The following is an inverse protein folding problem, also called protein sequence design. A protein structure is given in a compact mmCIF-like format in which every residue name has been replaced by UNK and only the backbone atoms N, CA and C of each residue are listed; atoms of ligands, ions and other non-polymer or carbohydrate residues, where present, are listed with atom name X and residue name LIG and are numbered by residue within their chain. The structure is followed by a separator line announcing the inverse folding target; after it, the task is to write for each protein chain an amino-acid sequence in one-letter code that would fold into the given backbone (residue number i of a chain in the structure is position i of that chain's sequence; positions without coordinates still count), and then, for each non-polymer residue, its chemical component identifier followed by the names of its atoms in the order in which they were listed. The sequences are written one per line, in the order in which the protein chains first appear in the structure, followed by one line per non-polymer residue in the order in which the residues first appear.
data_IF_763001743673
#
_entry.id   IF_763001743673
#
_cell.length_a   1.000
_cell.length_b   1.000
_cell.length_c   1.000
_cell.angle_alpha   90.00
_cell.angle_beta   90.00
_cell.angle_gamma   90.00
#
_symmetry.space_group_name_H-M   'P 1'
#
loop_
_entity.id
_entity.type
_entity.pdbx_description
1 polymer ?
#
# COMPACT_ATOMS: atom_id res chain seq x y z
N UNK A 1 18.94 16.80 5.71
CA UNK A 1 18.36 17.82 5.10
C UNK A 1 18.13 18.10 3.65
N UNK A 2 18.56 16.82 2.98
CA UNK A 2 18.08 17.03 1.31
C UNK A 2 16.54 17.01 0.88
N UNK A 3 15.78 16.15 2.08
CA UNK A 3 14.59 16.03 2.31
C UNK A 3 13.51 17.36 2.00
N UNK A 4 14.09 18.21 2.93
CA UNK A 4 13.12 19.67 3.10
C UNK A 4 12.98 20.01 1.58
N UNK A 5 14.05 20.12 0.67
CA UNK A 5 14.25 20.78 -0.48
C UNK A 5 13.49 20.40 -1.68
N UNK A 6 12.93 19.37 -1.72
CA UNK A 6 12.06 18.24 -3.02
C UNK A 6 10.69 19.05 -2.77
N UNK A 7 10.19 18.59 -1.14
CA UNK A 7 8.87 19.31 -0.84
C UNK A 7 8.44 20.66 -1.17
N UNK A 8 9.31 21.73 -1.18
CA UNK A 8 9.40 23.08 -1.17
C UNK A 8 9.06 24.07 -2.54
N UNK A 9 9.69 22.66 -4.04
CA UNK A 9 9.59 23.12 -5.03
C UNK A 9 9.08 23.67 -5.77
N UNK A 10 7.21 23.25 -5.71
CA UNK A 10 6.36 23.45 -6.74
C UNK A 10 5.35 23.97 -6.51
N UNK A 11 4.72 24.39 -5.55
CA UNK A 11 3.95 25.35 -5.26
C UNK A 11 3.46 26.04 -4.20
N UNK A 12 4.62 26.78 -3.93
CA UNK A 12 4.74 27.94 -2.82
C UNK A 12 4.31 29.21 -3.92
N UNK A 13 2.89 29.92 -3.47
CA UNK A 13 2.61 31.09 -4.56
C UNK A 13 3.25 32.10 -3.26
N UNK A 14 4.46 32.60 -2.92
CA UNK A 14 5.03 33.35 -2.12
C UNK A 14 3.80 34.56 -2.73
N UNK A 15 3.09 35.40 -1.50
CA UNK A 15 2.51 36.72 -1.48
C UNK A 15 3.25 37.42 -0.61
N UNK A 16 3.42 38.95 -1.19
CA UNK A 16 4.08 39.69 -0.93
C UNK A 16 4.35 39.80 0.39
N UNK A 17 5.15 39.39 1.50
CA UNK A 17 5.11 39.29 2.56
C UNK A 17 5.88 37.79 3.36
N UNK A 18 6.11 37.02 2.42
CA UNK A 18 7.17 35.54 3.09
C UNK A 18 5.86 34.93 3.70
N UNK A 19 4.76 34.76 3.69
CA UNK A 19 3.84 33.76 4.05
C UNK A 19 3.68 32.77 3.15
N UNK A 20 4.00 31.64 3.52
CA UNK A 20 3.81 30.71 2.73
C UNK A 20 2.30 30.25 3.17
N UNK A 21 1.54 30.70 1.79
CA UNK A 21 -0.35 29.68 2.04
C UNK A 21 0.00 28.43 1.26
N UNK A 22 -0.31 27.32 2.16
CA UNK A 22 -0.64 26.00 1.94
C UNK A 22 -1.99 25.75 1.98
N UNK A 23 -2.44 25.24 0.76
CA UNK A 23 -3.56 24.52 1.61
C UNK A 23 -3.96 23.46 2.50
N UNK A 24 -4.95 23.29 3.30
CA UNK A 24 -4.80 22.18 4.40
C UNK A 24 -4.91 20.58 4.08
N UNK A 25 -5.28 20.71 2.58
CA UNK A 25 -5.42 19.43 2.15
C UNK A 25 -3.67 18.85 1.85
N UNK A 26 -2.89 20.14 1.17
CA UNK A 26 -1.31 19.33 1.16
C UNK A 26 -1.23 19.31 2.29
N UNK A 27 -0.63 20.12 2.99
CA UNK A 27 -0.46 19.87 4.54
C UNK A 27 -1.12 18.19 5.10
N UNK A 28 -1.98 17.93 5.16
CA UNK A 28 -2.35 17.04 5.74
C UNK A 28 -1.86 15.77 4.72
N UNK A 29 -1.72 15.52 3.27
CA UNK A 29 -1.40 14.60 2.76
C UNK A 29 0.06 14.56 2.79
N UNK A 30 1.33 15.92 3.36
CA UNK A 30 2.42 16.16 3.65
C UNK A 30 2.64 15.16 4.57
N UNK A 31 1.54 15.21 5.63
CA UNK A 31 1.67 14.29 7.08
C UNK A 31 1.68 13.08 7.06
N UNK A 32 0.56 12.86 5.87
CA UNK A 32 0.12 11.24 5.82
C UNK A 32 1.38 10.79 5.15
N UNK A 33 1.99 11.34 4.54
CA UNK A 33 3.46 10.73 3.41
C UNK A 33 4.20 10.19 3.80
N UNK A 34 4.59 11.10 5.30
CA UNK A 34 5.69 11.20 6.04
C UNK A 34 5.79 9.94 7.23
N UNK A 35 4.56 9.87 7.33
CA UNK A 35 3.96 8.57 8.41
C UNK A 35 3.33 7.52 8.24
N UNK A 36 3.72 6.60 6.90
CA UNK A 36 2.87 5.68 6.96
C UNK A 36 2.77 4.49 7.97
N UNK A 37 1.98 3.88 8.25
CA UNK A 37 1.64 2.85 9.20
C UNK A 37 1.21 1.61 8.76
N UNK A 38 1.98 0.75 8.15
CA UNK A 38 1.95 -0.38 7.26
C UNK A 38 1.04 -1.63 8.56
N UNK A 39 0.73 -2.35 8.12
CA UNK A 39 0.38 -3.74 8.43
C UNK A 39 0.88 -4.86 7.72
N UNK A 40 2.00 -5.33 8.36
CA UNK A 40 2.28 -6.48 7.21
C UNK A 40 1.79 -7.86 7.21
N UNK A 41 0.67 -8.13 6.35
CA UNK A 41 0.26 -9.52 6.07
C UNK A 41 0.97 -10.63 5.38
N UNK A 42 2.29 -11.04 6.29
CA UNK A 42 2.84 -11.79 5.53
C UNK A 42 2.50 -13.37 5.97
N UNK A 43 2.01 -14.09 4.71
CA UNK A 43 1.90 -15.21 4.39
C UNK A 43 2.42 -16.51 4.11
N UNK A 44 3.50 -16.19 3.41
CA UNK A 44 4.60 -16.93 2.29
C UNK A 44 5.99 -15.92 2.01
N UNK A 45 6.74 -16.64 1.58
CA UNK A 45 8.03 -16.10 1.57
C UNK A 45 8.60 -15.08 1.27
N UNK A 46 7.20 -14.35 0.29
CA UNK A 46 7.62 -12.61 0.43
C UNK A 46 7.58 -11.86 1.64
N UNK A 47 6.98 -12.87 2.81
CA UNK A 47 7.37 -11.83 4.18
C UNK A 47 8.52 -12.24 4.80
N UNK A 48 9.77 -13.08 4.34
CA UNK A 48 10.80 -12.88 4.86
C UNK A 48 12.01 -11.66 4.76
N UNK A 49 11.41 -11.25 3.16
CA UNK A 49 11.77 -10.29 2.41
C UNK A 49 11.12 -8.65 2.80
N UNK A 50 9.90 -9.21 3.41
CA UNK A 50 9.49 -7.88 4.14
C UNK A 50 9.99 -7.88 5.23
N UNK A 51 10.40 -8.45 5.73
CA UNK A 51 11.19 -8.45 6.98
C UNK A 51 12.27 -8.01 7.30
N UNK A 52 13.35 -8.54 5.86
CA UNK A 52 14.45 -7.83 5.65
C UNK A 52 14.53 -6.05 5.13
N UNK A 53 13.32 -5.99 4.61
CA UNK A 53 13.32 -4.50 4.82
C UNK A 53 12.95 -3.61 5.48
N UNK A 54 12.32 -4.00 6.87
CA UNK A 54 12.75 -3.87 7.93
C UNK A 54 14.27 -3.69 8.82
N UNK A 55 14.41 -4.65 8.85
CA UNK A 55 16.31 -4.82 9.50
C UNK A 55 17.20 -3.88 8.93
N UNK A 56 17.79 -4.03 9.70
CA UNK A 56 19.10 -3.08 9.92
C UNK A 56 19.84 -2.32 8.84
N UNK A 57 19.85 -3.63 7.42
CA UNK A 57 20.86 -2.65 6.51
C UNK A 57 20.17 -1.68 5.63
N UNK A 58 18.20 -2.22 5.48
CA UNK A 58 17.78 -1.35 4.57
C UNK A 58 16.98 -0.28 5.36
N UNK A 59 16.49 -0.67 6.60
CA UNK A 59 15.77 0.63 7.76
C UNK A 59 14.47 1.32 7.55
N UNK A 60 13.48 0.59 6.65
CA UNK A 60 12.25 1.54 6.59
C UNK A 60 11.61 2.40 7.25
N UNK A 61 12.16 2.15 8.69
CA UNK A 61 11.37 2.90 10.08
C UNK A 61 12.19 4.66 9.50
N UNK A 62 13.16 5.03 8.86
CA UNK A 62 14.32 5.89 8.66
C UNK A 62 12.96 6.78 7.16
N UNK A 63 12.40 5.81 7.02
CA UNK A 63 12.06 6.97 5.84
C UNK A 63 10.02 7.58 6.66
N UNK A 64 10.03 7.23 7.66
CA UNK A 64 8.39 7.14 8.22
C UNK A 64 7.92 6.42 8.34
N UNK A 65 8.32 4.80 7.98
CA UNK A 65 7.35 3.81 7.78
C UNK A 65 7.44 2.58 8.75
N UNK A 66 6.42 2.94 9.68
CA UNK A 66 6.48 1.90 11.16
C UNK A 66 5.65 1.22 10.80
N UNK A 67 6.06 -0.32 11.23
CA UNK A 67 5.36 -1.16 11.29
C UNK A 67 4.22 -1.54 12.01
N UNK A 68 3.00 -1.99 11.88
CA UNK A 68 1.73 -1.99 13.16
C UNK A 68 1.01 -3.34 13.25
N UNK A 69 0.72 -4.17 14.22
CA UNK A 69 0.12 -4.98 14.52
C UNK A 69 -1.33 -5.61 14.16
N UNK A 70 -1.85 -4.55 14.49
CA UNK A 70 -3.42 -4.13 14.60
C UNK A 70 -4.09 -3.03 13.19
N UNK A 71 -5.00 -3.98 12.56
CA UNK A 71 -5.63 -2.87 11.33
C UNK A 71 -6.34 -1.96 11.69
N UNK A 72 -6.75 -1.79 12.94
CA UNK A 72 -6.92 -0.69 13.86
C UNK A 72 -6.28 0.69 13.65
N UNK A 73 -5.15 0.37 13.87
CA UNK A 73 -3.65 0.75 13.92
C UNK A 73 -3.03 1.52 12.27
N UNK A 74 -2.91 1.08 11.61
CA UNK A 74 -2.58 0.78 10.09
C UNK A 74 -3.30 1.68 9.35
N UNK A 75 -2.58 2.33 8.22
CA UNK A 75 -2.92 3.18 7.11
C UNK A 75 -2.69 2.53 5.87
N UNK A 76 -1.16 1.55 5.56
CA UNK A 76 -0.97 0.47 4.82
C UNK A 76 -1.12 -0.76 5.09
N UNK A 77 -2.18 -2.10 4.36
CA UNK A 77 -2.11 -2.82 4.26
C UNK A 77 -0.92 -3.61 3.17
N UNK A 78 0.05 -4.67 3.84
CA UNK A 78 1.39 -4.85 2.78
C UNK A 78 0.14 -6.66 2.75
N UNK A 79 0.17 -7.55 1.65
CA UNK A 79 -0.28 -8.89 1.30
C UNK A 79 1.05 -9.19 0.91
N UNK A 80 1.84 -9.29 1.07
CA UNK A 80 3.08 -10.85 1.00
C UNK A 80 2.96 -11.98 1.24
N UNK A 81 2.73 -12.34 -0.10
CA UNK A 81 2.69 -14.00 0.07
C UNK A 81 1.51 -14.48 -1.00
N UNK A 82 1.58 -15.86 -1.12
CA UNK A 82 0.10 -16.81 -1.63
C UNK A 82 -0.97 -16.61 -0.86
N UNK A 83 -1.95 -16.00 -1.39
CA UNK A 83 -3.22 -15.98 -0.92
C UNK A 83 -4.02 -17.46 -1.52
N UNK A 84 -4.83 -17.71 -0.88
CA UNK A 84 -5.80 -19.11 -0.42
C UNK A 84 -7.04 -18.59 -0.29
N UNK A 85 -8.01 -18.98 -0.84
CA UNK A 85 -9.55 -19.07 -0.63
C UNK A 85 -9.69 -19.18 0.70
N UNK A 86 -9.31 -19.73 1.44
CA UNK A 86 -9.60 -19.60 3.30
C UNK A 86 -8.90 -18.48 4.37
N UNK A 87 -7.67 -17.96 3.35
CA UNK A 87 -7.59 -16.50 4.02
C UNK A 87 -8.01 -15.37 3.31
N UNK A 88 -8.55 -15.49 1.91
CA UNK A 88 -8.76 -14.41 1.61
C UNK A 88 -10.39 -13.53 2.28
N UNK A 89 -11.18 -14.16 2.55
CA UNK A 89 -11.95 -14.03 4.10
C UNK A 89 -11.33 -12.86 4.79
N UNK A 90 -10.22 -13.19 5.44
CA UNK A 90 -9.47 -12.86 6.51
C UNK A 90 -9.01 -11.91 6.21
N UNK A 91 -8.18 -11.92 5.01
CA UNK A 91 -8.00 -10.09 4.14
C UNK A 91 -9.03 -9.18 4.01
N UNK A 92 -10.29 -10.05 3.65
CA UNK A 92 -11.13 -8.26 3.55
C UNK A 92 -11.43 -7.75 4.91
N UNK A 93 -11.68 -9.13 5.79
CA UNK A 93 -11.89 -8.79 7.00
C UNK A 93 -11.13 -7.55 7.71
N UNK A 94 -9.60 -7.92 7.53
CA UNK A 94 -8.74 -6.92 7.85
C UNK A 94 -8.75 -5.53 7.42
N UNK A 95 -9.19 -5.73 5.80
CA UNK A 95 -9.41 -4.15 5.53
C UNK A 95 -10.34 -3.41 5.61
N UNK A 96 -11.75 -4.10 5.74
CA UNK A 96 -12.79 -3.36 6.50
C UNK A 96 -12.29 -2.73 7.78
N UNK A 97 -11.52 -3.45 8.52
CA UNK A 97 -11.07 -2.87 9.85
C UNK A 97 -10.15 -1.84 10.02
N UNK A 98 -9.30 -1.75 8.81
CA UNK A 98 -8.85 -0.60 8.87
C UNK A 98 -9.55 0.87 8.34
N UNK A 99 -8.88 1.77 9.29
CA UNK A 99 -9.39 3.30 8.93
C UNK A 99 -9.36 3.76 7.72
N UNK A 100 -9.51 4.69 7.43
CA UNK A 100 -9.80 5.68 6.46
C UNK A 100 -9.09 6.88 6.20
N UNK A 101 -8.25 6.92 5.81
CA UNK A 101 -7.69 6.90 4.06
C UNK A 101 -7.00 5.24 4.08
N UNK A 102 -7.67 4.48 3.41
CA UNK A 102 -6.70 3.25 3.58
C UNK A 102 -5.71 2.58 2.33
N UNK A 103 -5.04 1.95 2.29
CA UNK A 103 -4.08 1.54 1.28
C UNK A 103 -3.43 0.47 1.02
N UNK A 104 -3.59 -0.62 -0.32
CA UNK A 104 -3.11 -1.68 -0.43
C UNK A 104 -1.37 -1.58 -1.18
N UNK A 105 -0.66 -2.48 -0.97
CA UNK A 105 0.40 -2.85 -1.47
C UNK A 105 0.83 -4.29 -1.91
N UNK A 106 0.11 -4.77 -2.55
CA UNK A 106 0.46 -6.46 -3.00
C UNK A 106 1.90 -6.50 -3.44
N UNK A 107 2.44 -7.61 -2.57
CA UNK A 107 3.82 -8.28 -3.14
C UNK A 107 4.18 -9.24 -3.36
N UNK A 108 4.66 -9.45 -4.28
CA UNK A 108 5.28 -10.43 -4.84
C UNK A 108 4.40 -11.30 -5.82
N UNK A 109 4.80 -11.92 -7.00
CA UNK A 109 3.78 -12.43 -8.26
C UNK A 109 2.47 -13.41 -7.99
N UNK A 110 2.43 -14.22 -6.15
CA UNK A 110 1.78 -14.85 -5.61
C UNK A 110 0.58 -13.96 -5.53
N UNK A 111 0.63 -13.02 -4.96
CA UNK A 111 -0.14 -11.85 -4.58
C UNK A 111 -0.83 -10.98 -5.40
N UNK A 112 0.02 -10.42 -6.32
CA UNK A 112 0.13 -10.05 -7.78
C UNK A 112 -1.32 -10.77 -8.52
N UNK A 113 -0.99 -12.31 -9.38
CA UNK A 113 -1.28 -12.69 -10.26
C UNK A 113 -1.60 -14.32 -9.78
N UNK A 114 -1.73 -14.43 -8.41
CA UNK A 114 -1.00 -16.18 -8.08
C UNK A 114 0.19 -16.87 -8.13
N UNK A 115 0.63 -16.14 -9.10
CA UNK A 115 2.69 -16.65 -9.25
C UNK A 115 2.25 -18.19 -9.83
N UNK A 116 3.65 -19.00 -9.33
CA UNK A 116 4.08 -20.08 -9.62
C UNK A 116 2.22 -21.15 -9.56
N UNK A 117 1.60 -21.03 -8.76
CA UNK A 117 0.62 -21.48 -8.65
C UNK A 117 -1.07 -21.06 -9.24
N UNK A 118 -0.88 -20.33 -10.28
CA UNK A 118 -1.74 -19.90 -10.99
C UNK A 118 -2.49 -21.28 -12.06
N UNK A 119 -1.82 -21.85 -12.73
CA UNK A 119 -2.59 -22.65 -13.35
C UNK A 119 -2.97 -23.99 -12.84
N UNK A 120 -2.24 -24.47 -11.64
CA UNK A 120 -2.65 -25.48 -11.14
C UNK A 120 -2.79 -25.75 -9.94
N UNK A 121 -3.08 -24.69 -9.57
CA UNK A 121 -3.10 -24.22 -7.67
C UNK A 121 -5.03 -24.09 -7.61
N UNK A 122 -6.13 -25.28 -7.12
CA UNK A 122 -6.63 -25.09 -7.07
C UNK A 122 -7.08 -23.97 -5.75
N UNK A 123 -6.33 -24.21 -4.58
CA UNK A 123 -6.73 -23.24 -3.29
C UNK A 123 -5.99 -22.14 -3.47
N UNK A 124 -5.55 -21.56 -4.52
CA UNK A 124 -5.00 -20.03 -4.50
C UNK A 124 -5.74 -18.90 -5.62
N UNK A 125 -6.18 -17.92 -4.78
CA UNK A 125 -6.53 -16.90 -5.68
C UNK A 125 -6.05 -16.24 -6.62
N UNK A 126 -6.30 -15.72 -7.80
CA UNK A 126 -5.37 -15.57 -8.66
C UNK A 126 -5.53 -13.98 -8.79
N UNK A 127 -4.81 -13.61 -7.61
CA UNK A 127 -4.56 -11.95 -7.88
C UNK A 127 -5.58 -11.19 -6.77
N UNK A 128 -4.90 -10.42 -5.35
CA UNK A 128 -5.73 -9.84 -4.06
C UNK A 128 -6.16 -8.51 -4.86
N UNK A 129 -6.59 -8.46 -6.38
CA UNK A 129 -6.97 -7.57 -6.39
C UNK A 129 -8.59 -7.79 -6.85
N UNK A 130 -8.89 -8.92 -6.84
CA UNK A 130 -10.30 -9.82 -6.68
C UNK A 130 -11.07 -9.90 -5.20
N UNK A 131 -9.99 -9.76 -4.51
CA UNK A 131 -10.52 -9.33 -2.70
C UNK A 131 -10.57 -8.05 -2.13
N UNK A 132 -9.59 -7.79 -2.94
CA UNK A 132 -9.84 -5.93 -2.22
C UNK A 132 -9.21 -5.04 -2.95
N UNK A 133 -9.06 -3.70 -3.01
CA UNK A 133 -8.67 -2.43 -4.21
C UNK A 133 -7.06 -2.72 -3.66
N UNK A 134 -6.31 -2.84 -4.89
CA UNK A 134 -4.97 -2.76 -4.82
C UNK A 134 -4.22 -1.26 -5.41
N UNK A 135 -3.76 -0.72 -4.91
CA UNK A 135 -3.04 0.89 -5.36
C UNK A 135 -1.51 0.51 -5.35
N UNK A 136 -0.65 -0.48 -5.07
CA UNK A 136 0.97 -0.55 -5.78
C UNK A 136 0.87 -2.07 -5.87
N UNK A 137 1.48 -2.60 -6.95
CA UNK A 137 2.11 -3.63 -7.18
C UNK A 137 3.24 -3.54 -7.20
N UNK A 138 3.78 -5.01 -6.66
CA UNK A 138 5.54 -5.41 -6.25
C UNK A 138 5.97 -6.64 -7.06
N UNK A 139 6.56 -6.36 -8.05
CA UNK A 139 6.66 -7.50 -8.90
C UNK A 139 7.61 -8.30 -8.04
N UNK A 140 8.09 -9.69 -8.27
CA UNK A 140 9.11 -10.50 -7.98
C UNK A 140 8.19 -11.99 -7.12
N UNK A 141 9.70 -12.78 -7.30
CA UNK A 141 9.34 -14.38 -6.51
C UNK A 141 10.08 -14.74 -6.18
N UNK A 142 10.67 -14.55 -4.68
CA UNK A 142 10.39 -13.22 -4.02
C UNK A 142 10.86 -11.79 -4.85
N UNK A 143 10.26 -10.41 -4.18
CA UNK A 143 10.41 -9.21 -4.62
C UNK A 143 11.49 -8.94 -3.63
N UNK A 144 12.76 -8.47 -4.38
CA UNK A 144 13.81 -7.73 -3.40
C UNK A 144 12.91 -6.60 -2.29
N UNK A 145 14.00 -6.59 -1.44
CA UNK A 145 13.74 -5.90 -0.47
C UNK A 145 13.48 -4.10 -1.23
N UNK A 146 14.68 -4.04 -1.50
CA UNK A 146 14.60 -2.31 -2.47
C UNK A 146 13.44 -2.17 -3.33
N UNK A 147 13.08 -3.43 -4.13
CA UNK A 147 11.60 -3.25 -4.63
C UNK A 147 10.49 -2.70 -3.90
N UNK A 148 10.18 -3.36 -2.18
CA UNK A 148 9.18 -2.75 -1.77
C UNK A 148 9.51 -1.45 -1.01
N UNK A 149 10.62 -0.94 -0.88
CA UNK A 149 10.93 0.67 -1.23
C UNK A 149 10.74 1.23 -1.90
N UNK A 150 11.37 0.86 -3.00
CA UNK A 150 10.49 1.49 -4.32
C UNK A 150 8.59 1.54 -4.21
N UNK A 151 8.09 0.61 -4.13
CA UNK A 151 6.31 0.59 -3.70
C UNK A 151 6.28 1.44 -2.68
N UNK A 152 6.47 1.69 -1.65
CA UNK A 152 6.24 2.84 -0.80
C UNK A 152 6.51 4.08 -1.48
N UNK A 153 7.80 4.61 -1.96
CA UNK A 153 7.88 5.39 -2.45
C UNK A 153 6.92 5.64 -3.85
N UNK A 154 6.08 5.06 -4.75
CA UNK A 154 5.50 4.97 -5.34
C UNK A 154 4.10 5.48 -4.92
N UNK A 155 4.01 4.70 -3.55
CA UNK A 155 2.23 5.64 -2.92
C UNK A 155 2.47 6.72 -2.35
N UNK A 156 3.71 6.76 -1.86
CA UNK A 156 3.78 8.93 -1.17
C UNK A 156 3.42 9.44 -2.03
N UNK A 157 4.18 9.23 -3.60
CA UNK A 157 3.88 10.02 -4.84
C UNK A 157 2.71 9.89 -5.09
N UNK A 158 1.75 9.07 -5.29
CA UNK A 158 0.09 8.73 -5.06
C UNK A 158 -0.68 9.95 -4.12
N UNK A 159 -0.08 9.83 -3.19
CA UNK A 159 -0.60 10.06 -2.22
C UNK A 159 -0.30 11.86 -2.25
N UNK A 160 0.87 12.47 -2.37
CA UNK A 160 1.46 13.79 -2.93
C UNK A 160 0.39 14.37 -4.10
N UNK A 161 0.29 13.68 -5.00
CA UNK A 161 -0.68 14.23 -5.98
C UNK A 161 -1.81 14.16 -6.00
N UNK A 162 -2.46 14.25 -4.97
CA UNK A 162 -3.59 13.69 -5.02
C UNK A 162 -4.81 13.17 -5.82
N UNK A 163 -4.05 11.41 -6.44
CA UNK A 163 -4.29 11.20 -7.49
C UNK A 163 -5.23 9.85 -6.53
N UNK A 164 -5.17 10.42 -5.57
CA UNK A 164 -6.53 9.15 -4.56
C UNK A 164 -8.24 9.21 -5.38
N UNK A 165 -8.06 8.38 -6.50
CA UNK A 165 -9.13 7.96 -7.22
C UNK A 165 -9.91 7.17 -6.41
N UNK A 166 -11.38 7.32 -5.54
CA UNK A 166 -11.79 6.29 -4.74
C UNK A 166 -12.21 5.03 -5.55
N UNK A 167 -12.13 4.28 -4.57
CA UNK A 167 -12.47 2.83 -5.13
C UNK A 167 -13.78 2.80 -5.75
N UNK A 168 -14.26 3.28 -7.17
CA UNK A 168 -15.21 3.38 -7.72
C UNK A 168 -15.66 2.28 -8.38
N UNK A 169 -14.09 1.74 -8.62
CA UNK A 169 -14.23 0.16 -9.38
C UNK A 169 -14.69 -0.91 -8.95
N UNK A 170 -14.52 -0.80 -7.02
CA UNK A 170 -15.30 -1.52 -6.33
C UNK A 170 -16.60 -1.47 -6.15
N UNK A 171 -17.31 -0.42 -6.32
CA UNK A 171 -18.73 -0.44 -5.87
C UNK A 171 -19.31 -0.88 -7.58
N UNK A 172 -18.59 -1.04 -8.88
CA UNK A 172 -18.83 -1.44 -9.95
C UNK A 172 -18.40 -3.29 -10.13
N UNK A 173 -18.05 -3.26 -9.22
CA UNK A 173 -17.75 -4.81 -8.76
C UNK A 173 -18.72 -5.81 -7.96
N UNK A 174 -19.37 -5.27 -6.74
CA UNK A 174 -19.98 -5.03 -5.97
C UNK A 174 -21.53 -4.87 -6.64
N UNK A 175 -21.68 -4.43 -7.53
CA UNK A 175 -22.74 -3.75 -8.50
C UNK A 175 -23.37 -5.40 -9.50
N UNK A 176 -22.23 -5.39 -9.64
CA UNK A 176 -22.06 -6.55 -10.72
C UNK A 176 -22.08 -8.07 -10.40
N UNK A 177 -21.38 -8.05 -9.25
CA UNK A 177 -22.12 -9.63 -8.67
C UNK A 177 -23.16 -9.32 -7.99
N UNK A 178 -23.82 -8.14 -7.47
CA UNK A 178 -25.26 -8.46 -7.08
C UNK A 178 -26.16 -8.46 -7.98
N UNK A 179 -25.65 -8.39 -9.36
CA UNK A 179 -26.76 -8.38 -10.52
C UNK A 179 -26.45 -9.57 -11.10
N UNK A 180 -25.37 -10.49 -10.75
CA UNK A 180 -25.41 -11.63 -11.17
C UNK A 180 -26.13 -12.86 -10.37
N UNK A 181 -26.46 -12.34 -9.45
CA UNK A 181 -26.96 -13.85 -8.70
C UNK A 181 -28.50 -13.22 -8.84
#
# INVERSE_FOLDING_TARGET
MFFLNIVMSERAKTGDGGIILTNAEDLMNWARLSSLWPMGFGIACCAIEMMAAYASNYDLERFGILPRPSPRQSDVMIVAGTVTFKMADRIRRLYEQMPEPRYVISMGSCSNCGGPYWEHGYHVVKGVDRIIPVDIYVPGCPPRPEALIGGFMKLQDKIRNKKDTPPSLFLEMESKEAAAV
#
